data_IF_306959491824
#
_entry.id   IF_306959491824
#
_cell.length_a   1.000
_cell.length_b   1.000
_cell.length_c   1.000
_cell.angle_alpha   90.00
_cell.angle_beta   90.00
_cell.angle_gamma   90.00
#
_symmetry.space_group_name_H-M   'P 1'
#
loop_
_entity.id
_entity.type
_entity.pdbx_description
1 polymer ?
#
# COMPACT_ATOMS: atom_id res chain seq x y z
N UNK A 1 14.66 7.65 7.79
CA UNK A 1 13.71 7.62 6.72
C UNK A 1 14.21 7.06 5.53
N UNK A 2 13.30 6.21 4.86
CA UNK A 2 13.67 5.50 3.21
C UNK A 2 13.59 7.21 2.13
N UNK A 3 14.58 7.30 2.07
CA UNK A 3 14.47 8.50 0.89
C UNK A 3 13.70 7.99 -0.17
N UNK A 4 12.87 8.96 -0.68
CA UNK A 4 11.44 8.99 -1.98
C UNK A 4 10.44 7.98 -1.52
N UNK A 5 10.18 7.92 -0.23
CA UNK A 5 9.37 6.72 0.94
C UNK A 5 7.91 8.36 1.02
N UNK A 6 6.74 8.17 0.96
CA UNK A 6 5.81 8.64 0.55
C UNK A 6 4.93 7.82 2.23
N UNK A 7 5.16 8.61 3.45
CA UNK A 7 4.15 7.89 4.40
C UNK A 7 3.07 8.45 4.67
N UNK A 8 2.70 9.97 4.51
CA UNK A 8 1.63 10.95 4.41
C UNK A 8 1.38 11.87 3.13
N UNK A 9 -0.04 12.32 3.54
CA UNK A 9 0.06 12.97 1.90
C UNK A 9 0.92 14.31 2.23
N UNK A 10 1.58 14.68 3.29
CA UNK A 10 2.15 15.86 3.40
C UNK A 10 3.51 15.94 2.54
N UNK A 11 4.09 14.31 2.57
CA UNK A 11 5.52 13.85 2.58
C UNK A 11 5.63 14.03 0.76
N UNK A 12 4.72 14.26 -0.15
CA UNK A 12 5.10 14.53 -1.85
C UNK A 12 4.37 15.14 -2.16
N UNK A 13 5.54 16.27 -2.38
CA UNK A 13 5.58 17.77 -2.89
C UNK A 13 5.59 18.06 -4.68
N UNK A 14 5.97 16.98 -4.88
CA UNK A 14 6.48 16.80 -6.41
C UNK A 14 5.72 15.97 -7.04
N UNK A 15 4.02 15.66 -6.80
CA UNK A 15 3.64 14.59 -7.33
C UNK A 15 3.19 15.15 -8.91
N UNK A 16 2.98 14.14 -9.81
CA UNK A 16 2.36 14.19 -11.48
C UNK A 16 0.97 13.23 -11.16
N UNK A 17 -0.17 14.03 -11.61
CA UNK A 17 -1.18 13.58 -12.19
C UNK A 17 -1.00 12.44 -13.07
N UNK A 18 -0.59 11.47 -12.98
CA UNK A 18 -0.82 10.25 -13.74
C UNK A 18 -2.39 9.60 -14.12
N UNK A 19 -2.28 8.23 -15.18
CA UNK A 19 -3.78 7.87 -15.49
C UNK A 19 -3.99 6.86 -14.49
N UNK A 20 -3.12 6.22 -13.46
CA UNK A 20 -3.43 5.50 -12.63
C UNK A 20 -4.09 6.20 -11.43
N UNK A 21 -3.31 7.44 -10.80
CA UNK A 21 -4.11 8.81 -10.06
C UNK A 21 -5.34 8.35 -10.25
N UNK A 22 -5.65 9.33 -11.59
CA UNK A 22 -7.02 9.82 -11.93
C UNK A 22 -8.22 8.63 -11.85
N UNK A 23 -7.61 7.07 -11.90
CA UNK A 23 -8.45 5.73 -11.84
C UNK A 23 -8.60 5.91 -10.50
N UNK A 24 -7.49 6.00 -9.31
CA UNK A 24 -7.46 5.85 -7.89
C UNK A 24 -8.32 6.92 -7.61
N UNK A 25 -8.33 8.09 -7.45
CA UNK A 25 -8.85 9.50 -7.30
C UNK A 25 -10.44 9.64 -7.71
N UNK A 26 -10.96 8.62 -9.00
CA UNK A 26 -12.58 8.43 -9.45
C UNK A 26 -12.81 7.31 -8.24
N UNK A 27 -12.17 6.29 -7.38
CA UNK A 27 -12.60 5.08 -6.94
C UNK A 27 -12.72 6.20 -4.87
N UNK A 28 -12.21 7.14 -5.06
CA UNK A 28 -12.03 7.02 -4.00
C UNK A 28 -12.85 8.23 -3.30
N UNK A 29 -13.08 9.34 -4.59
CA UNK A 29 -13.92 10.13 -4.59
C UNK A 29 -15.66 9.81 -3.84
N UNK A 30 -16.12 9.01 -4.28
CA UNK A 30 -17.41 8.63 -3.97
C UNK A 30 -17.08 8.27 -2.53
N UNK A 31 -16.19 7.89 -1.62
CA UNK A 31 -16.12 7.12 -0.33
C UNK A 31 -16.88 8.76 0.84
N UNK A 32 -16.66 9.73 0.83
CA UNK A 32 -17.59 10.52 1.30
C UNK A 32 -19.03 10.70 1.42
N UNK A 33 -19.52 9.94 0.02
CA UNK A 33 -21.14 9.70 -0.16
C UNK A 33 -21.37 8.43 -0.03
N UNK A 34 -20.53 7.31 0.25
CA UNK A 34 -21.34 5.88 -0.18
C UNK A 34 -19.91 5.15 0.60
N UNK A 35 -20.66 4.36 1.44
CA UNK A 35 -19.56 3.28 2.27
C UNK A 35 -20.10 1.54 1.82
N UNK A 36 -19.09 1.04 2.69
CA UNK A 36 -19.50 -0.04 1.95
C UNK A 36 -17.94 -0.69 0.97
N UNK A 37 -17.67 0.08 0.80
CA UNK A 37 -16.35 -0.34 -0.60
C UNK A 37 -14.76 -0.86 -0.04
N UNK A 38 -14.70 -2.36 -0.27
CA UNK A 38 -13.33 -2.02 -0.16
C UNK A 38 -12.29 -1.72 -1.33
N UNK A 39 -11.27 -1.20 -1.32
CA UNK A 39 -10.60 -0.57 -2.51
C UNK A 39 -8.98 -1.22 -2.41
N UNK A 40 -8.92 -2.56 -3.32
CA UNK A 40 -7.55 -3.08 -3.16
C UNK A 40 -6.68 -2.21 -4.09
N UNK A 41 -5.35 -1.37 -4.16
CA UNK A 41 -4.26 -0.69 -4.62
C UNK A 41 -3.36 -1.71 -4.84
N UNK A 42 -3.18 -2.12 -5.99
CA UNK A 42 -2.43 -3.00 -5.85
C UNK A 42 -0.83 -2.59 -6.89
N UNK A 43 0.44 -2.99 -7.11
CA UNK A 43 1.49 -2.93 -7.37
C UNK A 43 2.50 -3.56 -7.24
N UNK A 44 3.57 -3.43 -8.16
CA UNK A 44 5.00 -3.98 -7.60
C UNK A 44 5.68 -3.34 -6.58
N UNK A 45 6.40 -3.56 -4.76
CA UNK A 45 7.17 -2.62 -4.13
C UNK A 45 7.98 -1.62 -5.18
N UNK A 46 7.20 -0.01 -4.96
CA UNK A 46 8.43 1.05 -5.22
C UNK A 46 7.70 1.62 -6.58
N UNK A 47 6.19 1.36 -6.94
CA UNK A 47 5.98 1.65 -8.02
C UNK A 47 5.11 3.06 -7.57
N UNK A 48 5.30 3.47 -6.20
CA UNK A 48 4.30 4.36 -5.61
C UNK A 48 2.92 4.54 -5.81
N UNK A 49 2.58 3.75 -5.07
CA UNK A 49 1.27 3.58 -4.17
C UNK A 49 0.82 3.91 -3.24
N UNK A 50 1.51 4.06 -2.24
CA UNK A 50 1.24 5.37 -0.92
C UNK A 50 1.25 6.56 -1.34
N UNK A 51 2.30 7.17 -2.87
CA UNK A 51 2.05 8.68 -3.05
C UNK A 51 0.90 8.80 -4.38
N UNK A 52 0.33 7.68 -4.71
CA UNK A 52 -0.99 7.91 -5.28
C UNK A 52 -2.59 8.24 -3.98
N UNK A 53 -2.27 7.24 -3.15
CA UNK A 53 -3.18 6.98 -1.61
C UNK A 53 -3.41 8.19 -1.47
N UNK A 54 -1.86 8.91 -0.55
CA UNK A 54 -1.87 10.35 0.06
C UNK A 54 -2.23 11.24 -0.54
N UNK A 55 -1.92 11.36 -1.83
CA UNK A 55 -2.36 12.27 -2.61
C UNK A 55 -3.39 12.22 -3.16
N UNK A 56 -4.56 11.30 -3.51
CA UNK A 56 -5.71 11.31 -3.43
C UNK A 56 -6.57 12.02 -2.27
N UNK A 57 -5.98 11.06 -1.69
CA UNK A 57 -6.54 11.49 -0.06
C UNK A 57 -7.09 12.91 0.23
N UNK A 58 -5.39 13.96 -0.10
CA UNK A 58 -5.07 15.24 0.46
C UNK A 58 -6.69 16.29 -0.77
N UNK A 59 -6.25 15.68 -2.08
CA UNK A 59 -6.64 16.22 -2.97
C UNK A 59 -8.63 16.30 -2.92
N UNK A 60 -8.88 15.30 -2.38
CA UNK A 60 -10.24 14.63 -1.93
C UNK A 60 -10.88 15.45 -0.65
N UNK A 61 -9.66 15.87 0.16
CA UNK A 61 -10.04 16.43 1.38
C UNK A 61 -10.78 15.05 2.01
N UNK A 62 -10.53 13.54 2.51
CA UNK A 62 -10.64 12.76 2.46
C UNK A 62 -10.66 12.86 4.41
N UNK A 63 -11.49 12.33 5.20
CA UNK A 63 -11.17 12.43 6.26
C UNK A 63 -11.03 10.56 6.85
N UNK A 64 -9.82 10.49 7.09
CA UNK A 64 -9.04 8.86 6.74
C UNK A 64 -8.77 8.46 8.17
N UNK A 65 -8.70 7.83 8.64
CA UNK A 65 -7.95 7.21 9.89
C UNK A 65 -6.70 5.94 9.10
N UNK A 66 -5.48 6.37 9.23
CA UNK A 66 -4.78 5.63 8.53
C UNK A 66 -3.80 4.61 9.74
N UNK A 67 -4.45 3.28 9.97
CA UNK A 67 -4.10 2.35 10.27
C UNK A 67 -2.61 2.04 10.92
N UNK A 68 -2.19 1.61 12.19
CA UNK A 68 -0.81 1.09 12.43
C UNK A 68 -0.81 0.09 13.05
N UNK A 69 0.06 -0.74 12.55
CA UNK A 69 0.52 -2.39 13.12
C UNK A 69 2.00 -2.36 13.52
N UNK A 70 2.08 -2.11 14.67
CA UNK A 70 3.68 -2.51 14.95
C UNK A 70 3.90 -3.26 15.75
N UNK A 71 4.44 -4.27 15.19
CA UNK A 71 4.74 -6.05 15.85
C UNK A 71 6.31 -5.71 16.36
N UNK A 72 5.85 -6.22 17.77
CA UNK A 72 7.34 -6.62 18.59
C UNK A 72 8.39 -7.35 18.29
N UNK A 73 7.74 -8.77 17.08
CA UNK A 73 8.56 -9.58 16.89
C UNK A 73 8.19 -10.63 15.39
N UNK A 74 9.52 -10.64 14.63
CA UNK A 74 8.81 -11.05 13.28
C UNK A 74 8.55 -12.63 13.76
N UNK A 75 8.93 -13.29 14.64
CA UNK A 75 8.19 -14.28 14.92
C UNK A 75 7.07 -15.08 15.66
N UNK A 76 6.18 -13.68 15.98
CA UNK A 76 4.80 -14.05 16.30
C UNK A 76 3.94 -14.57 16.00
N UNK A 77 3.11 -15.31 16.10
CA UNK A 77 2.03 -16.17 15.60
C UNK A 77 1.38 -15.44 14.74
N UNK A 78 0.78 -16.28 13.40
CA UNK A 78 -1.07 -15.30 13.07
C UNK A 78 -1.50 -14.77 14.27
N UNK A 79 -2.07 -15.45 15.32
CA UNK A 79 -2.73 -15.38 16.47
C UNK A 79 -3.07 -14.26 17.01
N UNK A 80 -1.57 -14.05 17.71
CA UNK A 80 -0.70 -12.95 18.53
C UNK A 80 -0.94 -11.66 17.00
N UNK A 81 -0.40 -11.58 15.49
CA UNK A 81 -0.68 -10.42 15.16
C UNK A 81 -2.03 -9.89 15.12
N UNK A 82 -2.84 -11.02 14.75
CA UNK A 82 -4.35 -10.69 14.61
C UNK A 82 -4.86 -9.73 15.93
N UNK A 83 -4.43 -10.47 16.77
CA UNK A 83 -4.82 -9.82 18.19
C UNK A 83 -4.11 -8.42 18.41
N UNK A 84 -2.94 -8.43 18.31
CA UNK A 84 -2.36 -7.26 18.26
C UNK A 84 -2.56 -6.06 17.25
N UNK A 85 -3.30 -6.08 15.92
CA UNK A 85 -3.84 -5.33 14.82
C UNK A 85 -5.25 -5.23 16.07
N UNK A 86 -5.93 -5.62 16.50
CA UNK A 86 -7.65 -5.58 17.12
C UNK A 86 -7.09 -4.65 18.30
N UNK A 87 -6.15 -4.90 18.86
CA UNK A 87 -5.68 -4.21 20.21
C UNK A 87 -5.10 -2.51 19.90
N UNK A 88 -4.47 -2.66 19.20
CA UNK A 88 -3.66 -1.17 18.61
C UNK A 88 -4.97 -0.45 17.98
N UNK A 89 -6.08 -0.95 16.93
CA UNK A 89 -7.00 -0.30 16.28
C UNK A 89 -8.08 0.22 17.59
N UNK A 90 -8.22 -0.66 18.64
CA UNK A 90 -8.83 -0.24 20.23
C UNK A 90 -8.57 0.81 20.66
N UNK A 91 -7.57 0.42 20.79
CA UNK A 91 -6.55 1.77 21.75
C UNK A 91 -6.63 3.15 20.48
N UNK A 92 -6.43 3.31 19.50
CA UNK A 92 -6.16 4.51 18.91
C UNK A 92 -7.52 4.77 18.56
N UNK A 93 -8.78 4.37 18.73
CA UNK A 93 -10.18 4.77 18.39
C UNK A 93 -10.57 4.63 19.61
N UNK A 94 -9.72 4.73 20.80
CA UNK A 94 -10.74 4.60 22.25
C UNK A 94 -11.50 4.14 21.95
N UNK A 95 -11.97 2.34 22.09
CA UNK A 95 -12.72 1.46 22.16
C UNK A 95 -12.78 0.58 22.59
N UNK A 96 -13.41 -0.52 23.56
CA UNK A 96 -13.08 -1.47 24.20
C UNK A 96 -13.11 -2.89 23.73
N UNK A 97 -13.92 -2.79 22.38
CA UNK A 97 -14.60 -3.99 21.93
C UNK A 97 -14.35 -3.77 20.19
N UNK A 98 -14.42 -4.65 19.20
CA UNK A 98 -13.99 -4.88 17.59
C UNK A 98 -15.49 -4.52 17.02
N UNK A 99 -16.56 -4.34 17.75
CA UNK A 99 -17.67 -3.65 17.63
C UNK A 99 -18.31 -2.67 17.53
N UNK A 100 -17.01 -1.96 18.68
CA UNK A 100 -16.87 -0.61 18.64
C UNK A 100 -16.00 0.46 17.79
N UNK A 101 -14.67 -0.42 17.45
CA UNK A 101 -14.10 -0.56 15.89
C UNK A 101 -14.53 -0.26 14.87
N UNK A 102 -15.27 -1.18 14.75
CA UNK A 102 -16.96 -1.26 13.51
C UNK A 102 -17.06 0.25 13.52
N UNK A 103 -17.92 0.39 14.87
CA UNK A 103 -18.69 1.59 14.64
C UNK A 103 -17.67 2.81 14.66
N UNK A 104 -17.15 2.61 14.96
CA UNK A 104 -15.75 4.44 14.78
C UNK A 104 -15.20 4.14 13.69
N UNK A 105 -14.73 3.47 13.11
CA UNK A 105 -14.59 3.24 11.97
C UNK A 105 -15.55 3.72 10.98
N UNK A 106 -16.71 3.86 11.17
CA UNK A 106 -17.71 3.98 10.17
C UNK A 106 -17.78 5.58 10.23
N UNK A 107 -17.07 6.54 10.95
CA UNK A 107 -17.37 8.40 11.31
C UNK A 107 -16.16 8.18 10.73
N UNK A 108 -15.29 7.90 9.97
CA UNK A 108 -14.25 8.08 8.91
C UNK A 108 -14.80 7.92 6.74
N UNK A 109 -14.52 8.84 6.33
CA UNK A 109 -15.24 8.47 4.41
C UNK A 109 -13.60 7.57 4.90
N UNK A 110 -12.69 6.98 5.05
CA UNK A 110 -12.33 6.13 4.64
C UNK A 110 -11.20 5.54 6.24
N UNK A 111 -11.12 3.69 6.15
CA UNK A 111 -9.63 3.35 7.04
C UNK A 111 -8.79 2.96 5.89
N UNK A 112 -7.23 3.14 6.12
CA UNK A 112 -6.25 3.15 5.23
C UNK A 112 -5.56 1.98 5.79
N UNK A 113 -5.47 0.62 5.21
CA UNK A 113 -4.33 -0.23 5.46
C UNK A 113 -3.16 0.14 4.59
N UNK A 114 -2.27 1.10 4.60
CA UNK A 114 -1.39 1.47 4.13
C UNK A 114 0.24 1.89 4.47
N UNK A 115 1.00 2.30 4.33
CA UNK A 115 2.61 2.12 4.73
C UNK A 115 2.55 2.50 6.43
N UNK A 116 1.83 2.65 6.72
CA UNK A 116 1.99 3.02 8.74
C UNK A 116 1.48 1.62 9.13
N UNK A 117 0.72 0.78 8.47
CA UNK A 117 0.80 -0.37 8.74
C UNK A 117 1.23 -1.68 7.86
N UNK A 118 1.86 -1.71 6.96
CA UNK A 118 2.67 -2.44 6.13
C UNK A 118 4.23 -2.16 6.89
N UNK A 119 4.51 -1.33 7.27
CA UNK A 119 6.18 -0.86 7.03
C UNK A 119 5.95 0.11 8.26
N UNK A 120 5.77 0.00 9.60
CA UNK A 120 5.84 0.42 10.92
C UNK A 120 6.97 0.41 11.05
N UNK A 121 7.96 -0.37 10.96
CA UNK A 121 9.40 -0.33 11.33
C UNK A 121 10.38 0.67 11.08
N UNK A 122 10.00 1.41 9.60
CA UNK A 122 10.50 3.12 9.24
C UNK A 122 10.11 4.15 9.93
N UNK A 123 9.02 4.04 11.00
CA UNK A 123 7.92 4.66 11.40
C UNK A 123 8.24 5.01 13.27
N UNK A 124 8.67 3.54 13.25
CA UNK A 124 8.32 3.11 15.18
C UNK A 124 10.08 2.00 15.34
N UNK A 125 11.02 2.69 16.18
CA UNK A 125 11.90 2.29 16.41
C UNK A 125 12.03 1.03 17.33
N UNK A 126 12.99 0.00 16.51
CA UNK A 126 12.77 -1.22 18.06
C UNK A 126 11.39 -2.24 17.50
N UNK A 127 10.55 -1.72 16.57
CA UNK A 127 8.97 -1.70 15.81
C UNK A 127 9.52 -2.88 14.67
N UNK A 128 8.37 -4.21 14.38
CA UNK A 128 8.74 -4.71 12.98
C UNK A 128 7.08 -4.50 12.40
N UNK A 129 7.44 -4.04 11.18
CA UNK A 129 6.36 -3.59 10.08
C UNK A 129 5.35 -5.19 9.77
N UNK A 130 4.47 -5.28 9.13
CA UNK A 130 3.50 -6.48 9.05
C UNK A 130 4.48 -7.09 7.40
N UNK A 131 4.81 -5.89 7.02
CA UNK A 131 5.12 -6.81 5.71
C UNK A 131 6.65 -7.50 5.72
N UNK A 132 7.48 -7.40 6.88
CA UNK A 132 9.01 -7.62 6.87
C UNK A 132 8.29 -8.98 7.92
N UNK A 133 7.03 -9.10 9.05
CA UNK A 133 6.91 -10.00 9.85
C UNK A 133 6.06 -11.00 8.54
N UNK A 134 5.64 -10.54 7.05
CA UNK A 134 4.67 -11.27 6.31
C UNK A 134 6.25 -12.05 5.97
N UNK A 135 7.55 -11.07 4.93
CA UNK A 135 8.54 -11.65 4.71
C UNK A 135 8.90 -12.81 5.11
N UNK A 136 9.45 -12.83 5.92
CA UNK A 136 9.83 -14.02 7.66
C UNK A 136 9.07 -15.48 7.39
N UNK A 137 7.64 -14.95 7.75
CA UNK A 137 6.69 -16.28 8.19
C UNK A 137 6.28 -16.90 6.63
N UNK A 138 6.94 -16.45 5.52
CA UNK A 138 6.30 -16.80 3.97
C UNK A 138 4.54 -17.54 4.25
N UNK A 139 4.42 -18.65 4.02
CA UNK A 139 2.98 -19.39 3.65
C UNK A 139 2.81 -19.72 5.28
N UNK A 140 3.60 -19.34 6.68
CA UNK A 140 3.49 -19.07 8.05
C UNK A 140 2.31 -18.52 8.16
N UNK A 141 2.03 -17.14 7.05
CA UNK A 141 0.84 -16.16 7.48
C UNK A 141 -0.21 -16.57 6.64
N UNK A 142 -0.38 -17.34 6.62
CA UNK A 142 -1.63 -17.90 5.72
C UNK A 142 -2.84 -18.00 6.73
N UNK A 143 -2.66 -18.53 7.98
CA UNK A 143 -3.51 -18.65 8.92
C UNK A 143 -4.41 -16.97 9.64
N UNK A 144 -3.08 -15.81 9.46
CA UNK A 144 -4.12 -14.51 9.70
C UNK A 144 -4.69 -14.33 8.53
N UNK A 145 -4.44 -14.35 7.23
CA UNK A 145 -5.51 -13.94 6.15
C UNK A 145 -6.75 -14.82 6.46
N UNK A 146 -6.92 -16.10 6.69
CA UNK A 146 -7.59 -16.87 6.94
C UNK A 146 -8.40 -16.26 7.78
N UNK A 147 -8.37 -15.90 8.86
CA UNK A 147 -8.87 -15.18 10.13
C UNK A 147 -9.27 -13.90 9.12
N UNK A 148 -8.95 -12.75 9.07
CA UNK A 148 -9.43 -11.57 8.44
C UNK A 148 -10.57 -12.13 7.43
N UNK A 149 -10.60 -12.96 6.58
CA UNK A 149 -11.59 -13.37 5.44
C UNK A 149 -12.72 -14.06 6.26
N UNK A 150 -12.36 -14.75 7.24
CA UNK A 150 -13.36 -15.53 7.92
C UNK A 150 -14.51 -14.14 9.38
N UNK A 151 -13.65 -13.00 9.46
CA UNK A 151 -14.34 -11.87 10.37
C UNK A 151 -14.95 -10.81 8.89
N UNK A 152 -14.08 -11.24 8.21
CA UNK A 152 -15.50 -10.24 6.49
C UNK A 152 -16.73 -11.07 6.29
N UNK A 153 -16.61 -12.34 6.36
CA UNK A 153 -18.24 -12.93 5.72
C UNK A 153 -18.84 -12.66 7.51
N UNK A 154 -18.40 -12.99 8.56
CA UNK A 154 -19.22 -12.95 9.45
C UNK A 154 -19.88 -11.82 10.44
N UNK A 155 -19.09 -10.86 9.23
CA UNK A 155 -19.23 -9.26 9.69
C UNK A 155 -20.07 -8.04 8.64
N UNK A 156 -20.23 -9.19 7.63
CA UNK A 156 -21.12 -8.38 6.22
C UNK A 156 -21.71 -7.04 6.29
N UNK A 157 -22.95 -7.39 7.53
CA UNK A 157 -23.17 -5.85 7.85
C UNK A 157 -22.79 -4.66 8.49
N UNK A 158 -21.46 -5.20 8.97
CA UNK A 158 -20.58 -3.91 9.53
C UNK A 158 -19.45 -3.19 8.67
N UNK A 159 -18.71 -4.43 7.85
CA UNK A 159 -18.18 -3.79 6.23
C UNK A 159 -19.10 -2.92 5.74
N UNK A 160 -20.54 -3.18 5.23
CA UNK A 160 -21.01 -1.84 4.64
C UNK A 160 -21.59 -0.79 4.94
N UNK A 161 -20.73 -0.76 6.15
CA UNK A 161 -21.28 0.94 7.10
C UNK A 161 -19.42 1.09 7.09
N UNK A 162 -18.24 0.86 6.42
CA UNK A 162 -16.96 1.17 6.75
C UNK A 162 -16.42 0.83 5.37
N UNK A 163 -15.54 2.14 4.74
CA UNK A 163 -14.93 2.14 3.55
C UNK A 163 -13.38 1.59 3.78
N UNK A 164 -12.62 0.97 3.08
CA UNK A 164 -11.21 0.67 3.36
C UNK A 164 -10.58 0.65 2.02
N UNK A 165 -9.15 1.36 2.26
CA UNK A 165 -8.26 0.98 1.02
C UNK A 165 -7.21 0.75 1.94
N UNK A 166 -6.74 -0.58 0.76
CA UNK A 166 -5.59 -1.43 1.41
C UNK A 166 -4.43 -1.43 0.08
N UNK A 167 -3.16 -1.15 0.75
CA UNK A 167 -2.09 -1.09 -0.10
C UNK A 167 -1.70 -2.45 -0.25
N UNK A 168 -2.16 -3.39 -1.58
CA UNK A 168 -1.90 -4.45 -1.48
C UNK A 168 -0.49 -4.81 -2.29
N UNK A 169 0.33 -5.75 -1.10
CA UNK A 169 1.43 -6.14 -1.88
C UNK A 169 1.70 -7.45 -1.24
N UNK A 170 1.83 -8.31 -1.86
CA UNK A 170 1.83 -10.23 -1.69
C UNK A 170 3.02 -10.73 -2.07
N UNK A 171 4.60 -10.27 -1.13
CA UNK A 171 5.70 -10.20 -1.77
C UNK A 171 6.34 -11.63 -1.11
N UNK A 172 6.92 -12.53 -2.04
CA UNK A 172 7.49 -13.95 -1.29
C UNK A 172 8.62 -13.45 -2.00
N UNK A 173 9.94 -14.03 -1.22
CA UNK A 173 11.03 -14.40 -1.94
C UNK A 173 11.47 -15.42 -2.78
N UNK A 174 11.10 -15.17 -3.79
CA UNK A 174 11.95 -16.79 -4.81
C UNK A 174 13.40 -16.66 -5.04
N UNK A 175 13.86 -17.34 -5.03
CA UNK A 175 15.18 -17.85 -5.22
C UNK A 175 16.04 -16.54 -5.37
N UNK A 176 15.94 -15.87 -3.95
CA UNK A 176 16.26 -14.83 -3.49
C UNK A 176 15.62 -13.32 -4.56
N UNK A 177 15.19 -13.59 -5.09
CA UNK A 177 14.19 -12.01 -5.26
C UNK A 177 13.19 -12.18 -4.80
N UNK A 178 12.91 -11.01 -4.47
CA UNK A 178 11.58 -10.36 -3.85
C UNK A 178 10.51 -10.08 -5.43
N UNK A 179 9.40 -11.13 -5.15
CA UNK A 179 8.37 -11.25 -6.23
C UNK A 179 6.86 -10.87 -5.82
N UNK A 180 6.47 -10.25 -6.67
CA UNK A 180 4.80 -9.86 -5.67
C UNK A 180 4.11 -10.70 -6.86
N UNK A 181 2.87 -11.35 -6.03
CA UNK A 181 1.81 -11.72 -6.66
C UNK A 181 1.11 -11.55 -7.52
N UNK A 182 0.59 -9.99 -7.30
CA UNK A 182 -0.48 -9.42 -7.99
C UNK A 182 0.49 -8.65 -9.57
N UNK A 183 1.54 -8.63 -9.64
CA UNK A 183 2.28 -7.93 -10.92
C UNK A 183 3.63 -9.23 -11.48
N UNK A 184 4.14 -9.96 -10.68
CA UNK A 184 5.37 -10.18 -10.83
C UNK A 184 5.15 -11.76 -11.77
N UNK A 185 3.99 -12.32 -11.64
CA UNK A 185 4.21 -13.91 -12.36
C UNK A 185 3.12 -13.82 -13.51
N UNK A 186 3.35 -13.13 -14.24
CA UNK A 186 2.40 -13.22 -15.58
C UNK A 186 1.10 -13.48 -15.30
N UNK A 187 0.96 -14.35 -16.15
CA UNK A 187 -0.78 -14.68 -16.97
C UNK A 187 -1.40 -15.18 -14.55
N UNK A 188 -0.64 -15.85 -14.05
CA UNK A 188 -0.59 -15.90 -12.35
C UNK A 188 -1.68 -14.86 -12.11
N UNK A 189 -0.28 -14.11 -12.14
CA UNK A 189 -1.10 -12.31 -11.42
C UNK A 189 -2.09 -11.97 -12.29
N UNK A 190 -2.35 -11.77 -13.57
CA UNK A 190 -4.01 -11.59 -14.15
C UNK A 190 -4.80 -12.39 -13.50
N UNK A 191 -4.36 -14.06 -13.11
CA UNK A 191 -5.61 -14.34 -12.33
C UNK A 191 -6.09 -14.16 -11.44
N UNK A 192 -4.98 -13.88 -10.16
CA UNK A 192 -4.91 -13.55 -9.34
C UNK A 192 -5.86 -12.35 -9.22
N UNK A 193 -5.50 -11.14 -10.11
CA UNK A 193 -6.13 -9.82 -9.98
C UNK A 193 -7.58 -10.05 -10.75
N UNK A 194 -7.90 -10.84 -11.16
CA UNK A 194 -9.18 -10.87 -11.49
C UNK A 194 -10.51 -11.73 -10.51
N UNK A 195 -9.60 -12.78 -9.96
CA UNK A 195 -10.38 -13.05 -8.50
C UNK A 195 -10.40 -11.72 -7.38
N UNK A 196 -9.82 -11.71 -7.12
CA UNK A 196 -10.03 -10.33 -6.82
C UNK A 196 -10.62 -9.18 -6.37
N UNK A 197 -10.60 -8.75 -8.15
CA UNK A 197 -12.25 -8.55 -8.66
C UNK A 197 -13.39 -8.35 -8.89
N UNK A 198 -13.58 -9.98 -8.34
CA UNK A 198 -14.85 -10.27 -8.13
C UNK A 198 -15.49 -10.11 -7.13
N UNK A 199 -14.50 -9.63 -5.86
CA UNK A 199 -15.01 -9.71 -4.80
C UNK A 199 -15.11 -7.80 -4.16
N UNK A 200 -13.99 -7.57 -4.64
CA UNK A 200 -13.58 -5.78 -4.83
C UNK A 200 -13.26 -4.78 -5.65
N UNK A 201 -13.30 -3.81 -5.38
CA UNK A 201 -13.00 -2.75 -6.08
C UNK A 201 -10.76 -3.00 -6.19
N UNK A 202 -10.76 -3.01 -7.19
CA UNK A 202 -8.73 -3.35 -7.43
C UNK A 202 -8.28 -1.92 -8.62
N UNK A 203 -7.81 -1.41 -8.16
CA UNK A 203 -6.73 0.02 -8.57
C UNK A 203 -5.36 -0.23 -8.74
N UNK A 204 -4.93 -0.77 -9.93
CA UNK A 204 -3.59 -0.89 -10.52
C UNK A 204 -2.76 0.49 -10.28
N UNK A 205 -1.62 0.35 -9.97
CA UNK A 205 -0.94 1.63 -9.69
C UNK A 205 0.50 1.21 -10.77
N UNK A 206 0.31 1.38 -12.44
CA UNK A 206 1.24 1.13 -12.97
C UNK A 206 1.50 2.23 -14.30
N UNK A 207 2.79 2.77 -14.96
CA UNK A 207 2.77 3.44 -15.39
C UNK A 207 3.42 3.21 -16.60
N UNK A 208 2.81 4.18 -17.59
CA UNK A 208 3.73 4.11 -19.24
C UNK A 208 5.01 4.55 -18.90
N UNK A 209 5.82 4.49 -19.64
CA UNK A 209 7.52 4.38 -20.12
C UNK A 209 7.01 5.81 -20.24
N UNK A 210 6.06 7.05 -20.63
CA UNK A 210 5.80 8.13 -20.45
C UNK A 210 5.70 9.18 -19.94
N UNK A 211 4.92 8.19 -18.57
CA UNK A 211 4.79 9.17 -17.17
C UNK A 211 5.95 8.72 -15.81
N UNK A 212 6.65 7.34 -16.78
CA UNK A 212 7.73 7.31 -15.79
C UNK A 212 8.63 8.25 -15.98
N UNK A 213 8.86 8.70 -16.82
CA UNK A 213 9.79 9.66 -17.21
C UNK A 213 9.70 11.49 -16.80
N UNK A 214 8.51 11.35 -17.03
CA UNK A 214 7.86 13.10 -16.22
C UNK A 214 8.03 12.69 -15.07
N UNK A 215 7.57 11.92 -14.64
CA UNK A 215 7.66 11.49 -13.03
C UNK A 215 9.12 12.03 -12.49
N UNK A 216 10.45 10.95 -13.40
CA UNK A 216 11.40 10.78 -12.58
C UNK A 216 12.08 12.36 -12.94
N UNK A 217 11.87 13.02 -14.36
CA UNK A 217 12.23 14.41 -14.73
C UNK A 217 12.02 15.71 -13.55
N UNK A 218 10.61 15.52 -13.34
CA UNK A 218 9.96 16.30 -12.25
C UNK A 218 10.85 16.06 -11.23
N UNK A 219 11.64 15.52 -10.84
CA UNK A 219 11.56 15.00 -9.16
C UNK A 219 13.91 15.17 -9.32
N UNK A 220 14.34 15.00 -10.64
CA UNK A 220 14.90 14.93 -10.81
C UNK A 220 15.63 15.72 -12.68
N UNK A 221 15.42 17.47 -12.82
CA UNK A 221 15.48 17.98 -14.03
C UNK A 221 16.40 17.60 -15.00
N UNK A 222 17.77 17.36 -14.47
CA UNK A 222 18.68 17.50 -15.03
C UNK A 222 19.01 16.19 -15.73
N UNK A 223 18.09 14.83 -15.22
CA UNK A 223 18.90 13.51 -15.93
C UNK A 223 17.34 13.62 -17.54
N UNK A 224 18.94 12.75 -18.32
CA UNK A 224 18.36 12.80 -20.05
C UNK A 224 17.36 11.83 -20.21
N UNK A 225 16.52 11.71 -20.91
CA UNK A 225 15.39 11.29 -20.95
C UNK A 225 15.71 9.29 -21.23
N UNK A 226 16.77 9.53 -22.45
CA UNK A 226 17.80 8.16 -22.86
C UNK A 226 18.09 7.48 -21.29
N UNK A 227 18.66 7.81 -20.75
CA UNK A 227 19.45 7.83 -19.52
C UNK A 227 18.00 6.57 -18.78
N UNK A 228 16.71 7.98 -18.65
CA UNK A 228 15.52 7.12 -17.67
C UNK A 228 15.14 6.22 -18.39
N UNK A 229 15.22 5.89 -19.65
CA UNK A 229 14.43 4.47 -20.33
C UNK A 229 15.57 3.50 -20.09
N UNK A 230 17.12 3.43 -20.24
CA UNK A 230 17.84 2.57 -19.63
C UNK A 230 17.75 2.31 -18.14
N UNK A 231 16.89 2.40 -17.24
CA UNK A 231 16.71 2.41 -15.69
C UNK A 231 15.30 1.81 -16.15
N UNK A 232 14.38 1.67 -16.70
CA UNK A 232 13.04 1.46 -16.83
C UNK A 232 13.56 0.08 -17.71
N UNK A 233 14.04 -0.20 -18.55
CA UNK A 233 14.63 -1.24 -18.74
C UNK A 233 15.33 -2.68 -17.70
N UNK A 234 15.81 -1.50 -16.81
CA UNK A 234 16.26 -2.64 -15.76
C UNK A 234 15.23 -3.04 -14.51
N UNK A 235 14.69 -1.74 -14.21
CA UNK A 235 13.72 -1.85 -12.93
C UNK A 235 12.72 -2.02 -13.15
N UNK A 236 11.43 -1.57 -14.80
CA UNK A 236 10.30 -1.54 -14.87
C UNK A 236 9.50 -0.58 -14.27
N UNK A 237 8.43 -0.82 -13.74
CA UNK A 237 7.60 0.75 -13.33
C UNK A 237 7.66 1.07 -11.68
N UNK A 238 9.25 0.46 -11.13
CA UNK A 238 9.70 0.58 -9.80
C UNK A 238 9.82 1.91 -9.89
N UNK A 239 9.88 3.05 -9.79
CA UNK A 239 10.17 4.48 -9.57
C UNK A 239 11.01 4.68 -8.76
N UNK A 240 11.09 3.89 -7.52
CA UNK A 240 11.75 4.13 -6.17
C UNK A 240 12.94 3.85 -6.52
N UNK A 241 12.83 2.20 -7.24
CA UNK A 241 14.20 2.00 -7.73
C UNK A 241 15.18 2.72 -8.82
N UNK A 242 14.56 3.36 -9.53
CA UNK A 242 14.89 4.15 -10.52
C UNK A 242 15.49 5.33 -9.90
N UNK A 243 14.71 5.72 -9.14
CA UNK A 243 14.87 7.42 -8.67
C UNK A 243 16.35 6.95 -7.88
N UNK A 244 15.91 6.09 -6.76
CA UNK A 244 17.29 5.95 -6.06
C UNK A 244 18.96 5.44 -7.35
N UNK A 245 18.61 4.84 -8.09
CA UNK A 245 19.59 4.45 -9.23
C UNK A 245 20.47 5.54 -9.77
N UNK A 246 19.23 6.33 -10.06
CA UNK A 246 19.62 7.89 -11.03
C UNK A 246 20.67 8.73 -10.14
N UNK A 247 20.16 8.81 -8.19
CA UNK A 247 20.77 9.74 -7.64
C UNK A 247 21.98 8.52 -7.01
N UNK A 248 22.59 7.78 -6.83
CA UNK A 248 23.59 6.56 -6.93
C UNK A 248 24.67 7.17 -7.74
N UNK A 249 24.45 7.24 -8.90
CA UNK A 249 25.29 7.02 -10.34
C UNK A 249 25.55 8.90 -10.30
N UNK A 250 24.58 9.46 -10.34
CA UNK A 250 25.39 11.48 -9.86
C UNK A 250 26.12 11.36 -8.79
N UNK A 251 25.84 10.88 -7.48
CA UNK A 251 27.22 11.13 -6.55
C UNK A 251 28.62 9.97 -6.94
N UNK A 252 28.42 9.08 -8.07
CA UNK A 252 29.65 8.53 -8.11
C UNK A 252 30.42 9.33 -9.22
N UNK A 253 30.12 10.06 -9.54
CA UNK A 253 30.49 11.13 -10.77
C UNK A 253 31.14 12.67 -9.84
N UNK A 254 30.52 12.96 -8.49
CA UNK A 254 30.98 14.15 -8.05
C UNK A 254 32.43 13.55 -7.40
#
# INVERSE_FOLDING_TARGET
MVKFKVNTAEDDQDFRATTAYKKLYARLKDLKTRKGRIIHVIGAPGTGKSANIFQAVKDLDLNVYNAVLALDDVHQSSTEVYNKFFHTLKEDMKVNSIDGVFDKASEYDAVLLADRFHDSHYLYEGKIGFSLWMDNKGFGSFPFYFSLIILYFRNLSKFRKVNLVFQTAWTFRTRGVKKDLFTDFGLFSRLMVSLLKLFFDVVEISYSESEIIDIVKKRIPDVEAEEIRSYIERYGNRIRFILKAIEKSQNEHE
#
